data_IF_372294658891
#
_entry.id   IF_372294658891
#
_cell.length_a   1.000
_cell.length_b   1.000
_cell.length_c   1.000
_cell.angle_alpha   90.00
_cell.angle_beta   90.00
_cell.angle_gamma   90.00
#
_symmetry.space_group_name_H-M   'P 1'
#
loop_
_entity.id
_entity.type
_entity.pdbx_description
1 polymer ?
#
# COMPACT_ATOMS: atom_id res chain seq x y z
N UNK A 1 45.23 -8.74 26.61
CA UNK A 1 44.21 -7.86 26.24
C UNK A 1 44.84 -7.16 25.92
N UNK A 2 44.81 -6.25 24.85
CA UNK A 2 45.28 -4.93 24.07
C UNK A 2 43.67 -4.19 23.89
N UNK A 3 43.22 -3.05 25.04
CA UNK A 3 41.89 -2.45 24.46
C UNK A 3 42.10 -1.15 23.97
N UNK A 4 42.25 -0.98 22.25
CA UNK A 4 42.34 -0.22 22.36
C UNK A 4 41.16 1.35 22.53
N UNK A 5 42.17 2.11 23.33
CA UNK A 5 41.46 3.84 23.47
C UNK A 5 40.54 4.35 22.12
N UNK A 6 39.25 4.29 22.26
CA UNK A 6 37.82 4.69 21.73
C UNK A 6 37.90 6.18 21.77
N UNK A 7 38.05 6.73 20.51
CA UNK A 7 37.59 8.31 20.75
C UNK A 7 36.87 8.85 21.25
N UNK A 8 36.71 9.76 22.33
CA UNK A 8 34.71 10.22 22.72
C UNK A 8 34.53 11.19 21.96
N UNK A 9 33.26 10.54 21.74
CA UNK A 9 31.96 10.77 20.67
C UNK A 9 32.20 12.91 20.95
N UNK A 10 31.83 13.19 19.96
CA UNK A 10 31.60 14.63 20.21
C UNK A 10 30.23 15.31 21.46
N UNK A 11 30.25 15.68 21.92
CA UNK A 11 29.27 16.07 23.33
C UNK A 11 28.59 17.10 21.97
N UNK A 12 26.86 16.47 21.62
CA UNK A 12 25.94 17.37 20.80
C UNK A 12 25.27 18.12 21.81
N UNK A 13 24.85 19.21 21.79
CA UNK A 13 24.04 19.72 22.88
C UNK A 13 22.69 18.93 22.91
N UNK A 14 22.17 18.59 24.05
CA UNK A 14 20.63 18.30 24.14
C UNK A 14 20.01 19.07 23.44
N UNK A 15 19.41 18.13 23.03
CA UNK A 15 17.76 18.72 22.09
C UNK A 15 16.83 19.69 23.45
N UNK A 16 17.14 21.20 22.59
CA UNK A 16 16.03 22.21 23.31
C UNK A 16 14.58 21.79 23.15
N UNK A 17 14.23 22.02 24.55
CA UNK A 17 12.60 21.69 24.45
C UNK A 17 12.26 23.09 24.53
N UNK A 18 11.81 23.13 23.15
CA UNK A 18 11.07 24.28 23.39
C UNK A 18 9.90 24.01 23.60
N UNK A 19 9.52 24.64 24.87
CA UNK A 19 7.91 24.68 24.93
C UNK A 19 7.02 25.78 24.35
N UNK A 20 6.47 25.45 23.27
CA UNK A 20 5.84 26.35 22.26
C UNK A 20 4.61 27.06 23.81
N UNK A 21 4.82 28.44 23.95
CA UNK A 21 3.80 29.39 24.38
C UNK A 21 3.07 29.74 23.53
N UNK A 22 2.20 29.04 22.83
CA UNK A 22 1.17 29.41 22.50
C UNK A 22 0.48 30.23 23.34
N UNK A 23 0.13 31.32 23.17
CA UNK A 23 -1.09 32.39 24.27
C UNK A 23 -2.52 31.93 23.38
N UNK A 24 -3.37 31.46 24.22
CA UNK A 24 -4.40 30.91 24.00
C UNK A 24 -5.35 32.30 22.69
N UNK A 25 -4.84 33.12 22.73
CA UNK A 25 -5.15 33.96 21.79
C UNK A 25 -4.86 33.49 19.95
N UNK A 26 -3.69 32.78 20.25
CA UNK A 26 -3.83 31.84 18.84
C UNK A 26 -4.11 30.40 19.06
N UNK A 27 -5.14 30.26 19.09
CA UNK A 27 -5.89 29.01 19.32
C UNK A 27 -6.38 29.78 17.20
N UNK A 28 -5.64 28.77 16.49
CA UNK A 28 -5.83 29.17 15.07
C UNK A 28 -7.59 29.00 15.01
N UNK A 29 -7.96 30.42 14.54
CA UNK A 29 -9.43 30.97 14.37
C UNK A 29 -9.77 29.17 13.29
N UNK A 30 -10.00 28.36 13.66
CA UNK A 30 -10.72 27.10 13.12
C UNK A 30 -11.95 27.62 12.88
N UNK A 31 -12.34 29.21 12.31
CA UNK A 31 -13.14 29.36 11.42
C UNK A 31 -13.13 28.22 10.08
N UNK A 32 -14.15 27.52 10.82
CA UNK A 32 -14.64 26.29 9.69
C UNK A 32 -15.31 26.84 8.95
N UNK A 33 -15.17 27.58 8.00
CA UNK A 33 -15.82 27.73 6.73
C UNK A 33 -16.20 26.71 6.26
N UNK A 34 -17.73 26.20 6.77
CA UNK A 34 -18.28 24.71 6.03
C UNK A 34 -17.70 24.45 4.77
N UNK A 35 -16.63 23.93 4.27
CA UNK A 35 -16.22 23.62 3.06
C UNK A 35 -17.65 23.05 2.19
N UNK A 36 -18.15 23.29 1.41
CA UNK A 36 -19.45 22.84 0.81
C UNK A 36 -19.89 21.74 0.62
N UNK A 37 -20.81 21.76 1.06
CA UNK A 37 -21.26 20.01 1.26
C UNK A 37 -21.59 18.98 0.65
N UNK A 38 -21.00 19.13 -0.30
CA UNK A 38 -20.41 18.68 -2.21
C UNK A 38 -18.55 18.41 -1.86
N UNK A 39 -18.24 19.47 -0.87
CA UNK A 39 -16.62 18.94 -1.28
C UNK A 39 -15.70 17.46 -0.75
N UNK A 40 -16.99 17.05 -0.60
CA UNK A 40 -16.49 15.06 -0.14
C UNK A 40 -17.30 14.21 -0.90
N UNK A 41 -17.87 14.54 -2.35
CA UNK A 41 -18.00 14.63 -3.30
C UNK A 41 -17.01 14.23 -4.02
N UNK A 42 -16.21 12.95 -4.31
CA UNK A 42 -15.26 12.70 -5.13
C UNK A 42 -15.83 13.14 -6.87
N UNK A 43 -15.28 14.10 -7.45
CA UNK A 43 -15.53 14.06 -9.02
C UNK A 43 -14.49 12.82 -8.97
N UNK A 44 -15.38 11.79 -9.53
CA UNK A 44 -14.86 10.66 -10.29
C UNK A 44 -14.75 10.47 -11.51
N UNK A 45 -14.01 10.35 -12.14
CA UNK A 45 -13.97 10.49 -13.85
C UNK A 45 -14.60 9.31 -14.08
N UNK A 46 -15.88 9.45 -15.26
CA UNK A 46 -16.56 8.61 -15.82
C UNK A 46 -15.37 7.35 -15.97
N UNK A 47 -14.22 7.02 -16.27
CA UNK A 47 -13.19 6.23 -16.44
C UNK A 47 -12.82 5.25 -15.19
N UNK A 48 -12.90 5.63 -14.45
CA UNK A 48 -12.88 5.56 -12.84
C UNK A 48 -13.46 4.49 -12.68
N UNK A 49 -13.11 3.22 -12.43
CA UNK A 49 -14.25 2.28 -11.69
C UNK A 49 -13.68 1.34 -10.65
N UNK A 50 -14.22 1.34 -9.38
CA UNK A 50 -14.38 0.27 -8.22
C UNK A 50 -14.12 -1.13 -8.93
N UNK A 51 -12.51 -1.25 -8.61
CA UNK A 51 -12.27 -2.82 -8.36
C UNK A 51 -12.85 -3.60 -7.38
N UNK A 52 -14.35 -4.83 -7.66
CA UNK A 52 -14.65 -5.13 -7.29
C UNK A 52 -13.90 -6.57 -6.71
N UNK A 53 -13.31 -7.15 -7.29
CA UNK A 53 -12.53 -8.65 -6.92
C UNK A 53 -11.48 -8.73 -7.82
N UNK A 54 -10.70 -9.58 -7.38
CA UNK A 54 -9.75 -10.09 -8.23
C UNK A 54 -9.45 -11.22 -8.50
N UNK A 55 -9.99 -12.12 -9.49
CA UNK A 55 -10.75 -13.49 -9.64
C UNK A 55 -9.12 -14.03 -9.81
N UNK A 56 -8.49 -13.86 -10.82
CA UNK A 56 -6.89 -14.67 -11.23
C UNK A 56 -6.03 -13.60 -11.72
N UNK A 57 -4.45 -14.07 -11.48
CA UNK A 57 -3.34 -13.60 -11.59
C UNK A 57 -2.43 -14.39 -12.87
N UNK A 58 -1.95 -13.70 -13.83
CA UNK A 58 -0.99 -14.28 -14.56
C UNK A 58 -0.16 -13.67 -14.73
N UNK A 59 1.32 -14.70 -14.67
CA UNK A 59 2.65 -13.91 -14.60
C UNK A 59 3.12 -14.42 -15.86
N UNK A 60 4.01 -13.08 -16.62
CA UNK A 60 4.05 -12.96 -17.86
C UNK A 60 5.45 -13.24 -17.90
N UNK A 61 6.37 -13.10 -19.14
CA UNK A 61 7.63 -12.72 -19.56
C UNK A 61 8.54 -11.70 -18.51
N UNK A 62 9.55 -12.33 -17.99
CA UNK A 62 10.41 -11.50 -17.02
C UNK A 62 10.69 -10.51 -18.62
N UNK A 63 10.99 -9.21 -18.43
CA UNK A 63 11.17 -8.09 -19.09
C UNK A 63 12.89 -8.12 -18.88
N UNK A 64 13.61 -6.86 -20.04
CA UNK A 64 14.87 -7.15 -19.73
C UNK A 64 15.68 -6.92 -18.76
N UNK A 65 14.54 -5.96 -17.85
CA UNK A 65 15.51 -5.66 -16.62
C UNK A 65 15.03 -6.64 -15.40
N UNK A 66 14.96 -7.97 -15.63
CA UNK A 66 14.27 -9.37 -14.56
C UNK A 66 13.27 -8.39 -13.73
N UNK A 67 12.36 -7.66 -14.22
CA UNK A 67 11.24 -7.62 -13.64
C UNK A 67 10.21 -8.09 -14.20
N UNK A 68 9.50 -9.31 -13.35
CA UNK A 68 8.38 -10.18 -13.61
C UNK A 68 7.28 -9.63 -14.10
N UNK A 69 6.46 -9.41 -15.46
CA UNK A 69 5.49 -9.28 -15.76
C UNK A 69 4.05 -10.05 -14.78
N UNK A 70 3.41 -9.12 -14.20
CA UNK A 70 2.01 -10.00 -13.11
C UNK A 70 0.82 -9.00 -13.94
N UNK A 71 -0.06 -9.85 -14.50
CA UNK A 71 -1.51 -8.82 -14.86
C UNK A 71 -2.13 -10.09 -13.75
N UNK A 72 -3.31 -8.40 -13.73
CA UNK A 72 -4.57 -9.69 -12.59
C UNK A 72 -6.31 -9.77 -13.68
N UNK A 73 -6.62 -10.03 -13.31
CA UNK A 73 -8.13 -10.00 -14.09
C UNK A 73 -9.27 -9.55 -13.54
N UNK A 74 -9.55 -8.13 -13.51
CA UNK A 74 -10.13 -8.00 -12.25
C UNK A 74 -11.46 -7.76 -12.78
N UNK A 75 -12.86 -7.76 -12.10
CA UNK A 75 -13.99 -7.78 -11.98
C UNK A 75 -14.30 -6.27 -11.12
N UNK A 76 -14.71 -5.27 -12.53
CA UNK A 76 -15.14 -3.71 -11.79
C UNK A 76 -16.94 -3.96 -11.53
N UNK A 77 -17.01 -3.02 -10.43
CA UNK A 77 -19.10 -3.45 -9.99
C UNK A 77 -19.12 -2.80 -11.37
N UNK A 78 -18.81 -2.13 -11.66
CA UNK A 78 -19.59 -1.59 -13.24
C UNK A 78 -19.38 -2.25 -14.66
N UNK A 79 -18.68 -3.38 -14.36
CA UNK A 79 -18.90 -3.83 -15.87
C UNK A 79 -18.93 -5.25 -15.78
N UNK A 80 -19.78 -5.99 -16.69
CA UNK A 80 -19.98 -7.17 -16.95
C UNK A 80 -18.48 -8.32 -16.84
N UNK A 81 -17.90 -7.69 -17.88
CA UNK A 81 -16.76 -8.12 -18.68
C UNK A 81 -15.05 -7.73 -17.96
N UNK A 82 -14.50 -8.99 -17.28
CA UNK A 82 -13.47 -8.81 -16.33
C UNK A 82 -12.42 -8.37 -17.49
N UNK A 83 -11.37 -7.28 -16.82
CA UNK A 83 -9.92 -6.93 -18.27
C UNK A 83 -8.68 -7.36 -17.37
N UNK A 84 -7.78 -7.85 -17.96
CA UNK A 84 -6.28 -7.99 -17.48
C UNK A 84 -5.95 -6.52 -17.39
N UNK A 85 -5.16 -6.63 -16.45
CA UNK A 85 -4.23 -4.91 -16.25
C UNK A 85 -3.28 -5.61 -15.35
N UNK A 86 -2.46 -4.60 -15.55
CA UNK A 86 -0.63 -4.74 -15.24
C UNK A 86 -0.76 -4.25 -13.67
N UNK A 87 0.20 -4.90 -12.81
CA UNK A 87 0.30 -4.31 -11.81
C UNK A 87 0.57 -3.02 -11.54
N UNK A 88 1.30 -2.33 -12.08
CA UNK A 88 2.02 -0.75 -11.63
C UNK A 88 0.85 0.08 -11.95
N UNK A 89 -0.17 -0.59 -12.85
CA UNK A 89 -1.60 0.02 -13.18
C UNK A 89 -2.76 0.44 -11.84
N UNK A 90 -2.19 -0.87 -11.04
CA UNK A 90 -3.49 -1.28 -10.51
C UNK A 90 -3.40 -0.75 -8.42
N UNK A 91 -4.77 -0.17 -8.80
CA UNK A 91 -4.76 0.96 -7.36
C UNK A 91 -5.60 0.36 -6.35
N UNK A 92 -5.89 -0.80 -6.07
CA UNK A 92 -6.81 -1.51 -5.41
C UNK A 92 -5.78 -2.13 -4.26
N UNK A 93 -4.79 -1.60 -3.58
CA UNK A 93 -3.90 -1.93 -2.85
C UNK A 93 -4.54 -3.27 -1.85
N UNK A 94 -5.34 -3.07 -0.95
CA UNK A 94 -6.18 -4.13 -0.40
C UNK A 94 -6.72 -4.93 -0.70
N UNK A 95 -7.36 -4.71 -1.74
CA UNK A 95 -7.87 -6.30 -2.44
C UNK A 95 -6.70 -7.11 -2.99
N UNK A 96 -5.69 -6.60 -3.32
CA UNK A 96 -4.27 -6.91 -4.10
C UNK A 96 -3.84 -7.70 -3.18
N UNK A 97 -3.71 -7.04 -1.66
CA UNK A 97 -2.78 -7.95 -0.71
C UNK A 97 -3.56 -8.85 -0.17
N UNK A 98 -5.10 -8.78 -0.07
CA UNK A 98 -5.26 -10.02 0.42
C UNK A 98 -5.70 -10.93 -0.91
N UNK A 99 -6.20 -10.60 -1.96
CA UNK A 99 -5.37 -12.05 -3.17
C UNK A 99 -4.21 -12.67 -2.62
N UNK A 100 -3.44 -11.73 -3.00
CA UNK A 100 -1.80 -12.95 -2.71
C UNK A 100 -1.49 -13.42 -1.38
N UNK A 101 -2.20 -12.89 -0.19
CA UNK A 101 -2.10 -13.80 0.61
C UNK A 101 -2.73 -14.84 0.80
N UNK A 102 -4.37 -14.72 0.27
CA UNK A 102 -4.95 -15.98 0.13
C UNK A 102 -4.33 -17.23 -0.60
N UNK A 103 -3.62 -16.53 -1.96
CA UNK A 103 -3.14 -17.72 -2.82
C UNK A 103 -1.81 -17.83 -2.32
N UNK A 104 -0.88 -17.52 -1.90
CA UNK A 104 0.58 -17.96 -0.47
C UNK A 104 -0.28 -18.67 0.34
N UNK A 105 -1.32 -19.04 1.02
CA UNK A 105 -1.84 -19.99 1.90
C UNK A 105 -2.54 -21.25 1.06
N UNK A 106 -3.06 -21.01 0.11
CA UNK A 106 -3.83 -22.54 -0.43
C UNK A 106 -2.37 -23.11 -1.63
N UNK A 107 -0.84 -22.32 -2.01
CA UNK A 107 0.24 -22.93 -1.89
C UNK A 107 0.81 -23.77 -0.69
N UNK A 108 0.62 -23.54 -0.05
CA UNK A 108 1.02 -23.36 1.89
C UNK A 108 0.14 -25.43 2.24
N UNK A 109 -1.10 -24.90 1.96
CA UNK A 109 -2.11 -26.72 1.74
C UNK A 109 -1.53 -27.44 1.19
N UNK A 110 -1.41 -27.21 -0.39
CA UNK A 110 -1.61 -27.95 -1.18
C UNK A 110 0.05 -28.53 -1.06
N UNK A 111 1.28 -27.59 -0.44
CA UNK A 111 2.60 -28.33 -0.26
C UNK A 111 2.42 -29.29 0.50
N UNK A 112 1.63 -29.55 1.56
CA UNK A 112 0.93 -30.69 2.65
C UNK A 112 0.78 -31.92 2.06
N UNK A 113 -0.54 -32.01 1.35
CA UNK A 113 -0.72 -32.68 0.77
C UNK A 113 0.19 -33.52 -0.46
N UNK A 114 1.08 -33.11 -0.86
CA UNK A 114 1.65 -34.02 -1.98
C UNK A 114 2.62 -34.75 -1.50
N UNK A 115 3.11 -34.60 0.16
CA UNK A 115 4.02 -35.62 0.66
C UNK A 115 2.88 -36.82 1.44
N UNK A 116 1.74 -37.04 1.42
CA UNK A 116 0.94 -38.03 2.08
C UNK A 116 0.69 -39.46 0.91
N UNK A 117 1.10 -39.18 -0.36
CA UNK A 117 1.05 -40.02 -1.42
C UNK A 117 2.01 -40.36 -2.44
N UNK A 118 3.19 -40.66 -1.29
CA UNK A 118 4.47 -41.48 -2.07
C UNK A 118 4.62 -42.99 -1.23
#
# INVERSE_FOLDING_TARGET
VQVSKIKPVRDFPDRPVVCLTVQDQNRLDLDEALLPGDSWIQDRDPDEYEVERISDMRTGRRTRYDRILREFLIYWRANEDPTLVDEADLNCGAILHEFLRDRANQNRFGVMQSQEEA
#
